data_IF_271859325790
#
_entry.id   IF_271859325790
#
_cell.length_a   1.000
_cell.length_b   1.000
_cell.length_c   1.000
_cell.angle_alpha   90.00
_cell.angle_beta   90.00
_cell.angle_gamma   90.00
#
_symmetry.space_group_name_H-M   'P 1'
#
loop_
_entity.id
_entity.type
_entity.pdbx_description
1 polymer ?
#
# COMPACT_ATOMS: atom_id res chain seq x y z
N UNK A 1 5.84 -7.46 -67.42
CA UNK A 1 6.17 -6.52 -67.04
C UNK A 1 4.90 -5.31 -65.73
N UNK A 2 4.80 -5.82 -64.74
CA UNK A 2 5.00 -4.96 -63.14
C UNK A 2 3.66 -4.78 -63.30
N UNK A 3 3.04 -5.58 -62.44
CA UNK A 3 2.02 -5.62 -60.63
C UNK A 3 2.17 -4.44 -60.36
N UNK A 4 0.98 -4.24 -59.75
CA UNK A 4 0.83 -3.52 -58.57
C UNK A 4 -0.46 -4.04 -57.93
N UNK A 5 0.10 -5.25 -56.81
CA UNK A 5 -1.32 -5.17 -55.78
C UNK A 5 -1.45 -4.18 -54.59
N UNK A 6 -2.58 -3.80 -54.91
CA UNK A 6 -3.26 -2.59 -53.78
C UNK A 6 -3.20 -3.17 -52.57
N UNK A 7 -2.03 -3.62 -51.66
CA UNK A 7 -2.11 -3.77 -50.08
C UNK A 7 -2.44 -2.51 -49.45
N UNK A 8 -3.52 -2.62 -48.98
CA UNK A 8 -4.04 -1.64 -47.88
C UNK A 8 -3.45 -2.00 -46.52
N UNK A 9 -2.66 -1.32 -46.43
CA UNK A 9 -1.19 -1.53 -44.87
C UNK A 9 -2.49 -0.98 -43.82
N UNK A 10 -2.90 -2.32 -43.26
CA UNK A 10 -3.91 -2.10 -42.53
C UNK A 10 -3.16 -1.14 -41.23
N UNK A 11 -3.78 -0.13 -40.53
CA UNK A 11 -3.40 1.49 -39.73
C UNK A 11 -3.43 0.95 -38.26
N UNK A 12 -2.57 -0.02 -37.77
CA UNK A 12 -1.89 -0.46 -36.45
C UNK A 12 -2.72 -0.29 -35.62
N UNK A 13 -2.10 -1.66 -34.57
CA UNK A 13 -2.55 -1.92 -33.25
C UNK A 13 -2.15 -0.87 -32.05
N UNK A 14 -1.11 -0.18 -32.13
CA UNK A 14 -1.00 0.59 -31.11
C UNK A 14 -1.40 1.29 -30.15
N UNK A 15 -1.93 2.51 -31.42
CA UNK A 15 -3.13 3.54 -30.60
C UNK A 15 -4.19 3.18 -30.03
N UNK A 16 -4.74 1.79 -30.28
CA UNK A 16 -5.81 0.91 -29.30
C UNK A 16 -5.12 0.44 -27.71
N UNK A 17 -4.30 -0.49 -28.08
CA UNK A 17 -2.81 -0.82 -26.97
C UNK A 17 -3.09 0.57 -25.28
N UNK A 18 -2.78 1.78 -26.15
CA UNK A 18 -2.56 3.12 -25.60
C UNK A 18 -3.39 3.46 -25.06
N UNK A 19 -4.69 3.17 -25.69
CA UNK A 19 -6.13 4.32 -25.20
C UNK A 19 -6.33 2.89 -24.19
N UNK A 20 -6.66 1.80 -24.26
CA UNK A 20 -6.77 0.78 -23.43
C UNK A 20 -6.27 0.83 -22.42
N UNK A 21 -4.72 0.90 -22.08
CA UNK A 21 -3.81 0.61 -20.90
C UNK A 21 -4.35 2.03 -20.35
N UNK A 22 -4.61 3.25 -20.42
CA UNK A 22 -4.84 4.59 -20.17
C UNK A 22 -6.18 5.22 -19.69
N UNK A 23 -7.46 4.03 -20.03
CA UNK A 23 -8.44 3.72 -19.85
C UNK A 23 -8.84 3.22 -17.82
N UNK A 24 -7.68 1.58 -18.77
CA UNK A 24 -7.71 0.94 -17.47
C UNK A 24 -7.16 1.76 -16.03
N UNK A 25 -6.02 2.29 -15.92
CA UNK A 25 -5.24 3.16 -15.32
C UNK A 25 -6.06 4.45 -14.59
N UNK A 26 -7.27 5.14 -15.63
CA UNK A 26 -8.20 6.05 -14.92
C UNK A 26 -9.25 5.39 -14.60
N UNK A 27 -9.63 4.09 -14.16
CA UNK A 27 -10.49 3.50 -13.80
C UNK A 27 -10.06 2.89 -12.34
N UNK A 28 -8.78 2.25 -12.18
CA UNK A 28 -8.07 1.98 -11.21
C UNK A 28 -7.68 3.47 -10.34
N UNK A 29 -7.24 4.29 -10.55
CA UNK A 29 -6.90 5.62 -10.02
C UNK A 29 -7.87 6.26 -9.37
N UNK A 30 -9.27 6.34 -10.12
CA UNK A 30 -10.77 6.51 -9.53
C UNK A 30 -10.97 5.83 -8.55
N UNK A 31 -10.77 4.55 -8.51
CA UNK A 31 -11.47 3.58 -7.43
C UNK A 31 -10.50 3.64 -6.23
N UNK A 32 -9.33 3.58 -6.47
CA UNK A 32 -8.73 3.98 -5.57
C UNK A 32 -8.67 5.22 -4.39
N UNK A 33 -8.63 6.44 -5.29
CA UNK A 33 -9.55 7.57 -4.99
C UNK A 33 -11.13 7.82 -4.46
N UNK A 34 -11.83 7.21 -4.75
CA UNK A 34 -13.16 7.30 -3.72
C UNK A 34 -12.99 6.11 -2.79
N UNK A 35 -12.59 5.17 -2.58
CA UNK A 35 -12.50 4.63 -1.32
C UNK A 35 -11.10 5.51 -0.42
N UNK A 36 -10.35 6.01 -0.85
CA UNK A 36 -9.68 7.32 -0.24
C UNK A 36 -10.65 8.43 0.42
N UNK A 37 -11.54 8.44 -0.56
CA UNK A 37 -12.44 9.74 -0.33
C UNK A 37 -13.77 9.33 0.93
N UNK A 38 -14.32 8.97 0.34
CA UNK A 38 -16.08 8.49 1.00
C UNK A 38 -15.74 6.94 1.46
N UNK A 39 -14.93 5.92 1.10
CA UNK A 39 -14.96 4.80 1.69
C UNK A 39 -15.81 3.81 1.61
N UNK A 40 -16.25 2.68 1.79
CA UNK A 40 -17.16 1.45 0.96
C UNK A 40 -18.61 1.68 0.95
N UNK A 41 -19.06 2.53 1.47
CA UNK A 41 -20.49 2.95 1.56
C UNK A 41 -20.93 3.75 -0.14
N UNK A 42 -19.74 4.86 -0.34
CA UNK A 42 -19.99 5.41 -1.80
C UNK A 42 -19.37 4.30 -2.82
N UNK A 43 -18.70 3.52 -2.57
CA UNK A 43 -18.00 2.70 -3.61
C UNK A 43 -19.03 1.54 -4.16
N UNK A 44 -18.96 2.28 -5.48
CA UNK A 44 -19.45 1.27 -6.48
C UNK A 44 -19.08 1.43 -8.13
N UNK A 45 -20.04 0.36 -8.97
CA UNK A 45 -19.33 0.69 -10.44
C UNK A 45 -20.07 1.79 -11.18
N UNK A 46 -20.96 2.51 -10.71
CA UNK A 46 -21.69 3.59 -11.44
C UNK A 46 -20.71 5.24 -10.38
N UNK A 47 -20.54 4.82 -9.29
CA UNK A 47 -19.58 6.00 -8.34
C UNK A 47 -18.11 5.65 -9.18
N UNK A 48 -17.15 4.53 -9.42
CA UNK A 48 -16.15 4.67 -10.17
C UNK A 48 -16.43 5.25 -11.47
N UNK A 49 -17.25 4.17 -12.25
CA UNK A 49 -17.31 4.67 -13.80
C UNK A 49 -17.18 6.76 -13.98
N UNK A 50 -18.21 6.90 -13.21
CA UNK A 50 -18.47 8.70 -13.71
C UNK A 50 -17.53 9.35 -13.13
N UNK A 51 -16.56 8.95 -12.12
CA UNK A 51 -15.23 9.38 -11.48
C UNK A 51 -14.27 9.17 -12.41
N UNK A 52 -13.89 8.41 -13.29
CA UNK A 52 -12.96 8.13 -14.01
C UNK A 52 -13.48 8.73 -15.62
N UNK A 53 -14.74 9.13 -15.75
CA UNK A 53 -15.27 9.42 -17.07
C UNK A 53 -15.15 8.83 -17.78
N UNK A 54 -15.53 7.17 -17.44
CA UNK A 54 -15.84 6.34 -18.74
C UNK A 54 -17.23 5.37 -18.33
N UNK A 55 -17.31 4.85 -19.72
CA UNK A 55 -18.63 3.77 -19.87
C UNK A 55 -18.26 2.67 -18.18
N UNK A 56 -19.57 2.27 -17.97
CA UNK A 56 -19.09 1.04 -16.65
C UNK A 56 -18.79 0.04 -17.21
N UNK A 57 -19.65 -0.30 -18.66
CA UNK A 57 -19.23 -1.81 -19.19
C UNK A 57 -17.69 -1.78 -19.69
N UNK A 58 -16.37 -0.99 -19.36
CA UNK A 58 -15.30 -1.17 -19.54
C UNK A 58 -14.52 -1.56 -18.16
N UNK A 59 -15.53 -1.04 -16.88
CA UNK A 59 -15.07 -1.65 -15.61
C UNK A 59 -15.37 -3.65 -15.39
N UNK A 60 -16.79 -3.76 -16.04
CA UNK A 60 -16.54 -4.90 -16.68
C UNK A 60 -15.61 -5.87 -17.41
N UNK A 61 -15.48 -5.29 -18.43
CA UNK A 61 -14.36 -5.23 -19.18
C UNK A 61 -13.17 -5.66 -19.04
N UNK A 62 -12.31 -4.79 -18.44
CA UNK A 62 -11.02 -4.43 -17.88
C UNK A 62 -11.14 -5.72 -16.31
N UNK A 63 -12.19 -5.39 -15.86
CA UNK A 63 -11.83 -5.46 -13.83
C UNK A 63 -13.02 -6.77 -13.73
N UNK A 64 -13.54 -7.17 -14.60
CA UNK A 64 -14.82 -8.35 -14.40
C UNK A 64 -15.99 -7.93 -12.97
N UNK A 65 -16.22 -6.52 -13.01
CA UNK A 65 -17.03 -5.96 -12.28
C UNK A 65 -16.08 -5.07 -10.91
N UNK A 66 -16.65 -5.47 -9.76
CA UNK A 66 -16.42 -4.40 -8.68
C UNK A 66 -15.74 -5.49 -7.78
N UNK A 67 -16.23 -7.07 -7.79
CA UNK A 67 -14.86 -7.95 -7.31
C UNK A 67 -13.69 -7.44 -7.85
N UNK A 68 -13.59 -7.25 -8.86
CA UNK A 68 -12.40 -7.93 -9.82
C UNK A 68 -11.10 -6.71 -9.75
N UNK A 69 -11.95 -5.41 -9.62
CA UNK A 69 -11.56 -4.10 -8.99
C UNK A 69 -10.79 -3.88 -7.32
N UNK A 70 -11.70 -4.48 -6.85
CA UNK A 70 -11.10 -4.64 -5.31
C UNK A 70 -9.80 -5.69 -5.29
N UNK A 71 -10.13 -7.03 -6.05
CA UNK A 71 -8.97 -7.26 -6.14
C UNK A 71 -7.65 -7.15 -6.46
N UNK A 72 -7.67 -6.25 -7.60
CA UNK A 72 -6.68 -5.47 -8.25
C UNK A 72 -6.10 -4.30 -7.63
N UNK A 73 -7.13 -3.60 -6.31
CA UNK A 73 -6.72 -3.02 -5.40
C UNK A 73 -5.88 -3.76 -4.26
N UNK A 74 -6.46 -4.67 -3.78
CA UNK A 74 -5.90 -6.03 -3.42
C UNK A 74 -4.22 -6.07 -3.85
N UNK A 75 -4.25 -6.47 -5.12
CA UNK A 75 -2.73 -6.88 -5.70
C UNK A 75 -1.63 -5.35 -5.50
N UNK A 76 -2.27 -4.12 -5.92
CA UNK A 76 -1.27 -3.15 -5.76
C UNK A 76 -0.89 -2.88 -4.43
N UNK A 77 -2.35 -2.97 -3.04
CA UNK A 77 -1.60 -3.41 -2.05
C UNK A 77 -0.72 -4.20 -1.33
N UNK A 78 -0.45 -5.57 -2.05
CA UNK A 78 0.21 -6.35 -2.19
C UNK A 78 1.85 -6.13 -2.39
N UNK A 79 1.66 -4.81 -3.52
CA UNK A 79 3.22 -4.47 -3.51
C UNK A 79 3.82 -2.96 -3.29
N UNK A 80 2.72 -2.55 -2.48
CA UNK A 80 2.81 -1.55 -1.83
C UNK A 80 4.08 -1.35 -1.02
N UNK A 81 4.25 -1.93 0.34
CA UNK A 81 5.25 -1.82 0.75
C UNK A 81 6.58 -2.33 -0.01
N UNK A 82 6.82 -2.94 -0.72
CA UNK A 82 8.13 -2.89 -1.90
C UNK A 82 8.15 -1.65 -2.85
N UNK A 83 7.65 -1.27 -2.91
CA UNK A 83 7.09 -0.13 -4.02
C UNK A 83 7.87 1.29 -3.32
N UNK A 84 7.30 1.34 -1.94
CA UNK A 84 7.39 2.81 -1.11
C UNK A 84 8.22 2.67 -0.09
N UNK A 85 9.34 1.64 0.24
CA UNK A 85 10.04 1.03 0.88
C UNK A 85 11.54 0.36 0.16
N UNK A 86 12.26 1.24 0.36
CA UNK A 86 13.36 0.41 -0.54
C UNK A 86 13.80 -0.96 -0.01
N UNK A 87 14.29 -1.42 -1.27
CA UNK A 87 14.71 -2.87 -1.18
C UNK A 87 16.32 -3.06 -0.63
N UNK A 88 16.77 -1.86 -0.91
CA UNK A 88 18.34 -1.46 -0.44
C UNK A 88 18.54 -1.28 1.14
N UNK A 89 18.20 -2.04 1.78
CA UNK A 89 18.37 -1.70 3.65
C UNK A 89 19.81 -1.76 3.91
N UNK A 90 20.81 -1.29 3.13
CA UNK A 90 22.19 -0.94 3.23
C UNK A 90 22.72 -2.50 2.30
N UNK A 91 23.72 -2.22 1.72
CA UNK A 91 24.93 -2.57 0.87
C UNK A 91 25.75 -3.56 2.26
N UNK A 92 27.42 -4.51 1.54
CA UNK A 92 27.78 -5.14 2.34
C UNK A 92 28.22 -5.16 3.68
N UNK A 93 28.30 -4.02 4.43
CA UNK A 93 28.36 -3.92 5.80
C UNK A 93 27.02 -3.74 6.73
N UNK A 94 27.25 -5.17 7.00
CA UNK A 94 26.38 -5.75 8.51
C UNK A 94 25.27 -4.84 9.02
N UNK A 95 24.26 -4.83 9.24
CA UNK A 95 23.12 -4.20 9.72
C UNK A 95 23.15 -5.26 10.90
N UNK A 96 23.09 -5.23 12.12
CA UNK A 96 22.17 -6.39 12.85
C UNK A 96 20.57 -6.41 12.88
N UNK A 97 20.44 -7.54 13.56
CA UNK A 97 18.73 -7.37 13.51
C UNK A 97 18.29 -5.90 13.48
N UNK A 98 18.48 -5.38 14.98
CA UNK A 98 18.05 -4.10 15.50
C UNK A 98 18.41 -3.37 14.57
N UNK A 99 19.74 -3.18 13.55
CA UNK A 99 19.45 -1.88 12.36
C UNK A 99 18.93 -2.00 11.27
N UNK A 100 18.17 -3.21 10.99
CA UNK A 100 17.62 -3.87 10.03
C UNK A 100 15.95 -3.24 10.46
N UNK A 101 16.05 -4.02 11.78
CA UNK A 101 14.48 -3.30 12.53
C UNK A 101 14.11 -1.68 13.07
N UNK A 102 15.15 -1.04 13.02
CA UNK A 102 15.21 0.36 13.15
C UNK A 102 14.79 0.86 11.55
N UNK A 103 15.75 0.63 10.37
CA UNK A 103 15.44 1.14 9.05
C UNK A 103 13.55 0.73 8.79
N UNK A 104 13.63 -0.63 9.00
CA UNK A 104 12.09 -1.00 8.43
C UNK A 104 11.14 -0.43 8.78
N UNK A 105 10.98 -0.11 10.45
CA UNK A 105 10.23 0.55 11.23
C UNK A 105 9.76 1.93 11.08
N UNK A 106 10.71 2.43 10.72
CA UNK A 106 10.99 4.27 10.21
C UNK A 106 10.50 3.79 8.63
N UNK A 107 11.03 3.17 7.70
CA UNK A 107 10.52 3.14 6.49
C UNK A 107 8.61 3.04 6.13
N UNK A 108 8.46 1.92 7.08
CA UNK A 108 7.10 1.56 7.47
C UNK A 108 6.20 3.08 8.09
N UNK A 109 6.64 3.90 8.62
CA UNK A 109 6.18 4.98 9.74
C UNK A 109 5.92 5.90 8.44
N UNK A 110 6.84 6.08 7.68
CA UNK A 110 6.99 7.25 6.68
C UNK A 110 6.15 6.29 5.24
N UNK A 111 6.23 5.32 4.69
CA UNK A 111 5.62 4.96 3.91
C UNK A 111 3.56 4.63 4.45
N UNK A 112 3.40 4.85 5.32
CA UNK A 112 1.76 5.14 5.65
C UNK A 112 1.74 6.39 5.96
N UNK A 113 2.59 7.38 6.40
CA UNK A 113 2.10 8.48 6.52
C UNK A 113 1.62 9.16 5.35
N UNK A 114 2.55 9.02 3.95
CA UNK A 114 2.15 9.14 2.52
C UNK A 114 1.11 8.88 1.70
N UNK A 115 0.22 8.04 2.35
CA UNK A 115 -0.68 7.19 2.12
C UNK A 115 -2.18 7.06 2.86
N UNK A 116 -2.99 7.83 2.39
CA UNK A 116 -4.16 8.00 3.32
C UNK A 116 -5.32 6.70 3.09
N UNK A 117 -5.03 6.14 1.45
CA UNK A 117 -6.04 4.66 1.24
C UNK A 117 -5.68 3.89 2.44
N UNK A 118 -4.42 3.45 2.56
CA UNK A 118 -3.52 2.40 3.27
C UNK A 118 -4.08 2.69 5.07
N UNK A 119 -4.46 4.42 5.36
CA UNK A 119 -4.55 4.30 6.17
C UNK A 119 -6.14 4.21 6.83
N UNK A 120 -7.05 4.35 5.84
CA UNK A 120 -8.31 3.83 6.02
C UNK A 120 -8.72 2.88 6.09
N UNK A 121 -7.93 1.87 4.65
CA UNK A 121 -8.40 0.42 5.10
C UNK A 121 -7.51 -0.17 6.32
N UNK A 122 -6.82 0.36 6.87
CA UNK A 122 -6.16 0.05 8.36
C UNK A 122 -7.37 -0.07 9.50
N UNK A 123 -7.99 1.17 9.44
CA UNK A 123 -9.44 1.84 10.43
C UNK A 123 -10.59 1.25 9.81
N UNK A 124 -10.43 0.72 8.97
CA UNK A 124 -12.02 -0.01 8.29
C UNK A 124 -11.86 -1.89 8.53
N UNK A 125 -10.17 -1.88 8.75
CA UNK A 125 -10.39 -4.24 8.98
C UNK A 125 -10.58 -3.58 10.62
N UNK A 126 -10.65 -2.76 11.55
CA UNK A 126 -11.07 -2.70 12.99
C UNK A 126 -12.53 -2.24 13.21
N UNK A 127 -13.41 -1.47 12.26
CA UNK A 127 -14.30 -1.20 12.32
C UNK A 127 -15.75 -2.08 11.44
N UNK A 128 -15.03 -2.68 10.56
CA UNK A 128 -15.81 -3.00 9.59
C UNK A 128 -15.46 -4.54 9.32
N UNK A 129 -16.93 -5.35 9.13
CA UNK A 129 -16.56 -6.85 8.94
C UNK A 129 -17.12 -7.13 7.20
N UNK A 130 -16.71 -6.09 6.71
CA UNK A 130 -17.51 -6.80 5.21
C UNK A 130 -16.29 -7.62 4.39
N UNK A 131 -16.63 -8.43 3.74
CA UNK A 131 -15.81 -9.14 2.67
C UNK A 131 -14.79 -8.61 1.84
N UNK A 132 -14.98 -7.24 1.76
CA UNK A 132 -14.32 -6.47 0.97
C UNK A 132 -13.37 -5.87 1.41
N UNK A 133 -13.54 -5.47 2.82
CA UNK A 133 -12.91 -4.64 3.74
C UNK A 133 -11.57 -6.00 4.39
N UNK A 134 -12.18 -7.04 4.35
CA UNK A 134 -11.42 -8.10 4.72
C UNK A 134 -10.50 -8.65 3.77
N UNK A 135 -10.58 -9.08 2.23
CA UNK A 135 -10.04 -9.27 1.28
C UNK A 135 -8.49 -8.17 1.21
N UNK A 136 -9.07 -7.06 0.95
CA UNK A 136 -8.09 -5.93 1.47
C UNK A 136 -7.14 -5.71 2.70
N UNK A 137 -7.14 -6.56 3.52
CA UNK A 137 -7.23 -6.55 4.90
C UNK A 137 -5.61 -7.70 4.99
N UNK A 138 -6.14 -8.80 4.68
CA UNK A 138 -5.82 -10.33 4.63
C UNK A 138 -4.63 -9.73 2.92
N UNK A 139 -5.00 -8.80 2.19
CA UNK A 139 -3.60 -8.82 1.01
C UNK A 139 -2.12 -7.89 1.62
N UNK A 140 -3.08 -6.74 2.36
CA UNK A 140 -1.68 -5.77 3.19
C UNK A 140 -1.45 -6.61 3.78
N UNK A 141 -1.68 -7.64 5.28
CA UNK A 141 -0.90 -8.34 5.91
C UNK A 141 -0.03 -8.93 5.89
N UNK A 142 -0.51 -9.81 4.66
CA UNK A 142 0.58 -10.69 3.67
C UNK A 142 1.76 -10.18 3.04
N UNK A 143 1.26 -8.99 2.28
CA UNK A 143 2.09 -7.78 2.24
C UNK A 143 3.56 -7.92 3.01
N UNK A 144 2.68 -7.26 4.04
CA UNK A 144 3.98 -6.63 5.08
C UNK A 144 4.66 -7.67 5.29
N UNK A 145 4.10 -8.89 5.93
CA UNK A 145 4.65 -10.27 6.18
C UNK A 145 5.46 -10.38 5.27
N UNK A 146 5.66 -10.70 3.85
CA UNK A 146 6.32 -11.24 2.71
C UNK A 146 7.33 -10.36 2.62
N UNK A 147 7.26 -9.12 3.23
CA UNK A 147 8.41 -7.95 3.01
C UNK A 147 8.99 -8.44 4.28
N UNK A 148 8.54 -8.76 5.52
CA UNK A 148 10.09 -8.53 6.41
C UNK A 148 10.50 -9.89 6.00
N UNK A 149 9.93 -10.76 5.50
CA UNK A 149 10.69 -12.03 5.48
C UNK A 149 11.82 -11.69 4.70
N UNK A 150 11.44 -11.08 3.47
CA UNK A 150 12.43 -10.52 2.38
C UNK A 150 13.65 -9.98 2.98
N UNK A 151 13.13 -8.47 3.68
CA UNK A 151 14.36 -7.60 4.19
C UNK A 151 15.25 -8.68 5.43
N UNK A 152 14.48 -9.52 6.13
CA UNK A 152 15.56 -10.33 7.21
C UNK A 152 16.14 -11.04 6.16
N UNK A 153 16.23 -11.82 5.39
CA UNK A 153 17.14 -12.64 4.71
C UNK A 153 17.49 -13.73 5.41
N UNK A 154 18.58 -13.81 5.63
CA UNK A 154 19.56 -14.30 6.16
C UNK A 154 19.85 -14.32 7.60
N UNK A 155 19.56 -12.85 8.42
CA UNK A 155 19.70 -12.56 9.39
C UNK A 155 19.18 -13.29 10.86
N UNK A 156 19.55 -13.85 11.46
CA UNK A 156 19.22 -14.54 12.74
C UNK A 156 18.28 -13.74 13.61
N UNK A 157 17.10 -14.04 14.09
CA UNK A 157 16.68 -13.22 15.29
C UNK A 157 17.13 -13.26 16.71
N UNK A 158 17.06 -12.02 17.23
CA UNK A 158 17.70 -12.43 18.86
C UNK A 158 16.86 -13.78 19.53
N UNK A 159 17.64 -14.24 20.13
CA UNK A 159 17.36 -15.58 20.91
C UNK A 159 16.59 -15.06 21.89
N UNK A 160 15.73 -16.15 22.53
CA UNK A 160 14.81 -15.52 23.71
C UNK A 160 13.86 -14.41 23.57
N UNK A 161 14.10 -14.38 22.05
CA UNK A 161 13.12 -12.80 21.82
C UNK A 161 11.29 -13.36 21.00
N UNK A 162 10.18 -13.35 21.17
CA UNK A 162 9.17 -13.28 20.22
C UNK A 162 9.14 -12.24 19.43
N UNK A 163 10.18 -12.52 18.20
CA UNK A 163 10.35 -11.35 17.33
C UNK A 163 9.38 -11.44 16.88
N UNK A 164 7.91 -12.21 16.14
CA UNK A 164 6.58 -11.72 16.00
C UNK A 164 5.69 -11.38 16.85
N UNK A 165 5.81 -11.57 17.80
CA UNK A 165 4.78 -10.75 18.95
C UNK A 165 5.29 -9.09 19.31
N UNK A 166 6.59 -9.12 18.99
CA UNK A 166 7.53 -7.77 19.20
C UNK A 166 7.22 -6.54 17.61
N UNK A 167 7.24 -7.63 16.50
CA UNK A 167 6.95 -6.65 15.92
C UNK A 167 5.33 -6.36 15.17
N UNK A 168 4.58 -7.33 15.75
CA UNK A 168 3.65 -6.46 15.85
C UNK A 168 3.01 -5.93 16.81
N UNK A 169 3.34 -5.48 17.94
CA UNK A 169 3.31 -4.39 18.90
C UNK A 169 4.08 -3.18 18.19
N UNK A 170 5.14 -3.55 17.43
CA UNK A 170 5.60 -2.34 17.27
C UNK A 170 4.73 -2.10 15.53
N UNK A 171 4.86 -2.28 15.21
CA UNK A 171 3.48 -2.16 13.58
C UNK A 171 2.35 -1.67 14.39
N UNK A 172 1.48 -2.23 15.32
CA UNK A 172 0.49 -1.36 15.88
C UNK A 172 0.46 -0.31 16.55
N UNK A 173 1.06 -0.11 17.05
CA UNK A 173 1.66 1.64 17.91
C UNK A 173 1.86 1.96 17.14
N UNK A 174 3.45 1.92 15.34
CA UNK A 174 3.01 2.89 14.46
C UNK A 174 2.07 3.31 13.99
N UNK A 175 0.94 2.37 13.22
CA UNK A 175 -0.45 2.47 12.76
C UNK A 175 -1.25 3.63 13.43
N UNK A 176 -1.59 2.79 15.44
CA UNK A 176 -2.04 3.72 15.77
C UNK A 176 -2.09 5.09 15.75
N UNK A 177 -0.41 5.57 15.68
CA UNK A 177 -0.26 7.03 15.91
C UNK A 177 -0.53 7.18 14.46
N UNK A 178 -0.55 6.99 13.38
CA UNK A 178 -0.11 7.45 11.99
C UNK A 178 -1.70 7.96 12.00
N UNK A 179 -2.48 6.66 12.06
CA UNK A 179 -4.26 6.81 12.24
C UNK A 179 -4.64 8.85 12.91
N UNK A 180 -4.45 8.18 14.18
CA UNK A 180 -5.01 9.06 15.15
C UNK A 180 -4.05 10.60 14.68
N UNK A 181 -2.63 10.66 14.33
CA UNK A 181 -2.12 11.63 13.55
C UNK A 181 -3.00 12.48 12.39
N UNK A 182 -3.37 11.44 12.01
CA UNK A 182 -4.48 11.81 10.69
C UNK A 182 -5.87 11.91 10.88
N UNK A 183 -6.50 11.74 12.03
CA UNK A 183 -7.95 12.12 12.35
C UNK A 183 -8.25 12.95 13.18
N UNK A 184 -7.04 12.87 14.31
CA UNK A 184 -7.05 13.99 15.29
C UNK A 184 -6.00 14.74 15.72
N UNK A 185 -4.73 14.94 14.88
CA UNK A 185 -3.54 15.57 14.42
C UNK A 185 -2.62 15.32 16.16
N UNK A 186 -2.92 14.34 17.08
CA UNK A 186 -2.59 14.12 18.27
C UNK A 186 -2.91 13.07 18.59
N UNK A 187 -1.93 11.82 19.58
CA UNK A 187 -2.08 10.89 20.38
C UNK A 187 -1.40 11.18 21.79
N UNK A 188 -2.16 10.60 22.62
CA UNK A 188 -1.45 10.66 24.16
C UNK A 188 -0.93 11.73 24.83
N UNK A 189 -1.66 13.03 24.13
CA UNK A 189 -0.87 14.54 24.56
C UNK A 189 0.37 14.67 23.68
N UNK A 190 0.44 14.21 22.51
CA UNK A 190 1.65 14.53 21.71
C UNK A 190 1.33 14.97 20.12
N UNK A 191 1.17 16.14 19.72
CA UNK A 191 0.95 16.54 18.63
C UNK A 191 1.52 15.78 17.10
N UNK A 192 0.85 15.37 16.33
CA UNK A 192 1.10 14.71 15.18
C UNK A 192 1.13 15.31 14.05
N UNK A 193 1.65 16.59 13.97
CA UNK A 193 0.96 17.74 12.63
C UNK A 193 1.86 17.66 11.94
N UNK A 194 2.91 17.99 12.77
CA UNK A 194 4.46 18.88 11.69
C UNK A 194 5.63 18.01 11.16
N UNK A 195 6.23 18.05 10.03
CA UNK A 195 7.48 17.18 10.19
C UNK A 195 8.50 17.37 11.50
N UNK A 196 8.54 17.91 12.22
CA UNK A 196 8.78 17.96 13.69
C UNK A 196 8.64 17.03 14.76
N UNK A 197 6.99 17.13 14.44
CA UNK A 197 6.40 15.78 15.45
C UNK A 197 7.15 14.62 15.31
N UNK A 198 7.00 14.64 14.14
CA UNK A 198 6.65 13.07 13.00
C UNK A 198 8.56 12.54 13.65
N UNK A 199 9.37 13.35 13.64
CA UNK A 199 10.24 13.30 13.65
C UNK A 199 11.25 13.12 15.49
N UNK A 200 10.16 13.76 16.29
CA UNK A 200 10.23 12.90 17.28
C UNK A 200 9.76 11.39 17.67
N UNK A 201 8.86 11.18 17.13
CA UNK A 201 8.38 10.32 17.17
C UNK A 201 9.22 8.85 16.27
N UNK A 202 9.80 9.18 15.35
CA UNK A 202 10.59 8.70 14.64
C UNK A 202 12.19 8.25 15.59
N UNK A 203 12.69 9.35 16.73
CA UNK A 203 13.44 9.01 17.77
C UNK A 203 13.13 7.94 18.33
N UNK A 204 11.80 8.33 19.03
CA UNK A 204 11.13 6.76 20.38
C UNK A 204 11.10 6.10 19.73
N UNK A 205 10.62 5.86 18.32
CA UNK A 205 10.50 3.83 18.01
C UNK A 205 11.75 3.82 17.71
N UNK A 206 13.06 4.31 17.32
CA UNK A 206 13.89 4.32 17.11
C UNK A 206 14.76 3.78 18.85
N UNK A 207 14.47 4.26 19.49
CA UNK A 207 14.96 4.18 20.88
C UNK A 207 14.08 2.97 21.40
N UNK A 208 13.04 2.61 21.13
CA UNK A 208 12.35 1.65 21.38
C UNK A 208 12.66 0.20 20.85
N UNK A 209 13.12 -0.08 19.67
CA UNK A 209 13.31 -0.96 18.62
C UNK A 209 15.36 -1.28 19.00
N UNK A 210 16.00 0.00 19.51
CA UNK A 210 17.60 -0.83 19.81
C UNK A 210 17.68 -1.39 21.71
N UNK A 211 16.04 -0.54 22.00
CA UNK A 211 15.96 -1.04 23.44
C UNK A 211 15.71 -2.95 23.57
N UNK A 212 15.09 -3.19 22.24
CA UNK A 212 14.42 -4.39 22.31
C UNK A 212 15.27 -5.76 21.34
N UNK A 213 15.81 -5.23 20.63
CA UNK A 213 16.72 -5.69 19.39
C UNK A 213 17.67 -5.75 19.64
N UNK A 214 18.88 -4.61 20.37
CA UNK A 214 20.33 -4.27 20.28
C UNK A 214 20.47 -3.57 19.23
#
# INVERSE_FOLDING_TARGET
MLAMDDTAVEAAPEKRVKDRAATEKAIFSAAKALLAQEGFQGFGINAVARRAGCDKQLIYRYFGGLEGLIAAIGEDLGSWVKDRIPEDTGGMFVLTYGDLMERLALSYLDALRSDPLVCKIIAWEVSEHTPQVKQLADARAKALSKWLDKMRGSLEAPKGLDTAAVNAVLFAAIQHLVISGATNGQFAGVALKTTRDWDKIGTAVKRIVRGVYG
#
